data_IF_372542678714
#
_entry.id   IF_372542678714
#
_cell.length_a   1.000
_cell.length_b   1.000
_cell.length_c   1.000
_cell.angle_alpha   90.00
_cell.angle_beta   90.00
_cell.angle_gamma   90.00
#
_symmetry.space_group_name_H-M   'P 1'
#
loop_
_entity.id
_entity.type
_entity.pdbx_description
1 polymer ?
#
# COMPACT_ATOMS: atom_id res chain seq x y z
N UNK A 1 -28.67 -34.32 -67.94
CA UNK A 1 -27.93 -34.28 -69.18
C UNK A 1 -27.80 -35.69 -69.96
N UNK A 2 -26.98 -36.87 -69.39
CA UNK A 2 -26.89 -38.38 -69.54
C UNK A 2 -27.76 -38.69 -70.40
N UNK A 3 -29.28 -39.21 -69.57
CA UNK A 3 -30.60 -39.34 -70.18
C UNK A 3 -31.08 -38.55 -71.36
N UNK A 4 -30.74 -37.26 -71.38
CA UNK A 4 -31.67 -36.56 -72.73
C UNK A 4 -30.44 -37.03 -73.60
N UNK A 5 -28.95 -37.47 -73.66
CA UNK A 5 -28.22 -37.69 -74.94
C UNK A 5 -28.63 -39.74 -75.26
N UNK A 6 -29.31 -40.14 -74.22
CA UNK A 6 -29.84 -41.05 -74.70
C UNK A 6 -31.32 -41.39 -75.78
N UNK A 7 -32.48 -40.43 -75.53
CA UNK A 7 -33.22 -39.59 -76.08
C UNK A 7 -32.95 -39.30 -78.01
N UNK A 8 -31.75 -38.45 -77.87
CA UNK A 8 -31.42 -38.10 -79.38
C UNK A 8 -30.66 -39.52 -80.00
N UNK A 9 -30.23 -40.46 -79.50
CA UNK A 9 -28.98 -41.16 -80.09
C UNK A 9 -30.19 -42.44 -81.01
N UNK A 10 -31.19 -42.32 -80.62
CA UNK A 10 -32.49 -43.29 -81.88
C UNK A 10 -33.06 -44.39 -81.02
N UNK A 11 -32.19 -44.71 -79.42
CA UNK A 11 -32.32 -45.67 -78.93
C UNK A 11 -33.93 -46.69 -79.12
N UNK A 12 -34.60 -45.55 -77.99
CA UNK A 12 -35.90 -45.64 -78.02
C UNK A 12 -37.18 -45.38 -79.12
N UNK A 13 -37.55 -45.98 -79.97
CA UNK A 13 -38.84 -45.82 -81.64
C UNK A 13 -39.65 -45.77 -80.78
N UNK A 14 -40.38 -46.10 -79.35
CA UNK A 14 -41.71 -46.11 -78.87
C UNK A 14 -41.74 -44.73 -78.16
N UNK A 15 -42.90 -44.17 -78.92
CA UNK A 15 -43.26 -42.78 -78.37
C UNK A 15 -43.48 -42.53 -76.81
N UNK A 16 -44.08 -43.76 -76.21
CA UNK A 16 -44.59 -43.91 -74.97
C UNK A 16 -43.30 -43.92 -74.32
N UNK A 17 -42.34 -44.83 -74.04
CA UNK A 17 -41.65 -44.85 -73.56
C UNK A 17 -40.56 -43.42 -73.22
N UNK A 18 -40.45 -42.97 -74.54
CA UNK A 18 -39.61 -41.37 -74.21
C UNK A 18 -40.29 -40.51 -73.38
N UNK A 19 -41.58 -40.49 -73.30
CA UNK A 19 -42.64 -39.69 -72.58
C UNK A 19 -42.46 -40.15 -71.10
N UNK A 20 -42.67 -41.28 -70.69
CA UNK A 20 -42.43 -41.41 -69.13
C UNK A 20 -40.57 -41.32 -69.24
N UNK A 21 -39.72 -41.44 -69.86
CA UNK A 21 -38.56 -41.31 -69.33
C UNK A 21 -38.00 -39.61 -69.08
N UNK A 22 -38.52 -38.81 -70.26
CA UNK A 22 -38.88 -37.25 -69.46
C UNK A 22 -39.55 -36.89 -68.24
N UNK A 23 -40.95 -37.29 -68.01
CA UNK A 23 -41.81 -37.45 -67.02
C UNK A 23 -40.61 -37.80 -66.11
N UNK A 24 -40.24 -39.04 -65.82
CA UNK A 24 -39.61 -39.68 -64.44
C UNK A 24 -37.92 -38.59 -64.35
N UNK A 25 -37.26 -38.07 -65.36
CA UNK A 25 -36.16 -37.39 -65.15
C UNK A 25 -36.49 -35.89 -65.08
N UNK A 26 -38.02 -34.94 -65.16
CA UNK A 26 -38.18 -33.98 -64.38
C UNK A 26 -38.59 -34.32 -63.23
N UNK A 27 -39.40 -34.94 -62.89
CA UNK A 27 -39.51 -35.25 -61.19
C UNK A 27 -38.38 -35.63 -60.09
N UNK A 28 -37.25 -36.67 -61.11
CA UNK A 28 -36.12 -36.94 -60.29
C UNK A 28 -35.68 -36.01 -60.06
N UNK A 29 -34.84 -34.84 -61.32
CA UNK A 29 -34.80 -33.28 -61.03
C UNK A 29 -34.90 -32.62 -59.58
N UNK A 30 -36.23 -31.97 -59.71
CA UNK A 30 -37.10 -31.33 -58.60
C UNK A 30 -37.02 -32.08 -57.29
N UNK A 31 -36.79 -33.45 -57.20
CA UNK A 31 -36.46 -34.34 -55.86
C UNK A 31 -35.13 -33.89 -55.59
N UNK A 32 -33.99 -33.91 -56.58
CA UNK A 32 -32.63 -33.60 -56.41
C UNK A 32 -32.59 -32.33 -55.97
N UNK A 33 -33.21 -31.26 -56.59
CA UNK A 33 -32.98 -30.09 -56.29
C UNK A 33 -33.92 -29.37 -54.48
N UNK A 34 -35.17 -30.30 -54.50
CA UNK A 34 -35.63 -29.82 -53.19
C UNK A 34 -34.80 -30.68 -51.68
N UNK A 35 -33.84 -31.94 -52.01
CA UNK A 35 -33.02 -32.50 -50.99
C UNK A 35 -31.77 -31.53 -51.02
N UNK A 36 -30.76 -31.43 -52.02
CA UNK A 36 -30.03 -30.29 -52.00
C UNK A 36 -30.35 -28.94 -51.55
N UNK A 37 -31.51 -28.31 -51.40
CA UNK A 37 -31.91 -26.91 -50.69
C UNK A 37 -32.75 -27.64 -48.92
N UNK A 38 -33.43 -28.40 -48.99
CA UNK A 38 -33.57 -28.94 -47.45
C UNK A 38 -31.80 -29.71 -46.83
N UNK A 39 -30.61 -29.44 -47.14
CA UNK A 39 -29.69 -29.89 -46.82
C UNK A 39 -28.86 -28.52 -46.26
N UNK A 40 -28.97 -27.33 -47.45
CA UNK A 40 -28.50 -26.27 -47.38
C UNK A 40 -29.24 -25.92 -46.45
N UNK A 41 -30.60 -25.35 -46.33
CA UNK A 41 -31.45 -25.12 -45.00
C UNK A 41 -30.79 -25.29 -43.99
N UNK A 42 -30.39 -26.64 -43.37
CA UNK A 42 -30.32 -27.74 -42.49
C UNK A 42 -28.56 -27.13 -41.62
N UNK A 43 -27.98 -26.91 -42.88
CA UNK A 43 -26.11 -26.42 -42.62
C UNK A 43 -26.87 -24.59 -42.11
N UNK A 44 -27.64 -24.20 -42.58
CA UNK A 44 -27.47 -22.60 -42.56
C UNK A 44 -28.35 -22.43 -40.88
N UNK A 45 -29.61 -23.40 -40.60
CA UNK A 45 -30.03 -23.55 -39.64
C UNK A 45 -29.04 -23.83 -38.54
N UNK A 46 -28.36 -24.97 -38.81
CA UNK A 46 -27.51 -25.26 -37.68
C UNK A 46 -26.44 -24.21 -37.12
N UNK A 47 -25.80 -23.56 -38.59
CA UNK A 47 -24.56 -22.81 -37.76
C UNK A 47 -25.32 -21.43 -37.37
N UNK A 48 -26.78 -20.95 -37.50
CA UNK A 48 -26.65 -19.81 -37.25
C UNK A 48 -27.41 -19.87 -35.85
N UNK A 49 -27.56 -21.54 -35.20
CA UNK A 49 -27.71 -22.05 -34.29
C UNK A 49 -26.48 -21.71 -33.05
N UNK A 50 -25.49 -22.43 -33.84
CA UNK A 50 -24.33 -22.14 -32.87
C UNK A 50 -23.52 -20.82 -32.83
N UNK A 51 -24.29 -19.70 -34.16
CA UNK A 51 -23.38 -18.14 -33.72
C UNK A 51 -24.39 -17.79 -32.51
N UNK A 52 -25.61 -17.31 -32.52
CA UNK A 52 -26.82 -17.33 -31.26
C UNK A 52 -25.93 -17.77 -30.11
N UNK A 53 -25.69 -19.31 -30.07
CA UNK A 53 -25.34 -19.44 -28.77
C UNK A 53 -24.16 -18.98 -28.38
N UNK A 54 -22.70 -18.93 -29.11
CA UNK A 54 -21.69 -18.14 -28.88
C UNK A 54 -22.01 -16.75 -28.72
N UNK A 55 -22.95 -15.87 -28.84
CA UNK A 55 -23.22 -14.61 -28.97
C UNK A 55 -23.99 -14.14 -27.56
N UNK A 56 -24.69 -15.46 -26.84
CA UNK A 56 -25.40 -15.19 -26.00
C UNK A 56 -24.91 -15.61 -25.25
N UNK A 57 -23.58 -16.44 -24.92
CA UNK A 57 -22.39 -16.87 -24.03
C UNK A 57 -21.95 -15.68 -23.63
N UNK A 58 -21.09 -15.34 -24.85
CA UNK A 58 -20.16 -13.44 -24.95
C UNK A 58 -21.01 -12.29 -24.01
N UNK A 59 -22.06 -12.85 -24.50
CA UNK A 59 -22.70 -11.48 -23.47
C UNK A 59 -23.24 -12.08 -21.98
N UNK A 60 -23.67 -13.10 -21.75
CA UNK A 60 -23.72 -13.27 -20.25
C UNK A 60 -21.96 -13.08 -19.49
N UNK A 61 -21.29 -13.69 -20.33
CA UNK A 61 -19.83 -12.83 -19.77
C UNK A 61 -19.40 -11.55 -19.73
N UNK A 62 -19.88 -10.93 -20.57
CA UNK A 62 -19.87 -9.73 -20.66
C UNK A 62 -20.57 -8.80 -19.42
N UNK A 63 -21.53 -9.23 -19.63
CA UNK A 63 -23.27 -8.60 -18.36
C UNK A 63 -22.32 -9.12 -16.78
N UNK A 64 -21.82 -10.55 -16.60
CA UNK A 64 -21.47 -10.63 -15.42
C UNK A 64 -19.83 -10.48 -14.79
N UNK A 65 -18.98 -9.69 -15.78
CA UNK A 65 -17.76 -9.30 -15.50
C UNK A 65 -18.50 -7.74 -15.34
N UNK A 66 -19.11 -6.96 -15.65
CA UNK A 66 -19.99 -5.59 -15.32
C UNK A 66 -20.25 -5.41 -14.32
N UNK A 67 -21.50 -6.59 -14.05
CA UNK A 67 -21.89 -6.41 -12.41
C UNK A 67 -20.71 -6.48 -11.63
N UNK A 68 -19.58 -7.24 -11.90
CA UNK A 68 -18.50 -7.85 -10.58
C UNK A 68 -17.91 -6.00 -10.47
N UNK A 69 -17.55 -5.38 -12.00
CA UNK A 69 -16.99 -4.72 -11.54
C UNK A 69 -17.67 -2.99 -10.92
N UNK A 70 -18.83 -3.08 -11.62
CA UNK A 70 -19.58 -2.14 -11.18
C UNK A 70 -19.73 -2.28 -9.14
N UNK A 71 -20.36 -3.26 -8.72
CA UNK A 71 -19.82 -3.64 -7.29
C UNK A 71 -18.83 -3.54 -6.73
N UNK A 72 -17.45 -3.92 -6.90
CA UNK A 72 -16.22 -3.47 -6.79
C UNK A 72 -16.12 -1.72 -7.08
N UNK A 73 -16.46 -1.14 -7.35
CA UNK A 73 -16.02 -0.02 -7.74
C UNK A 73 -17.22 1.05 -6.72
N UNK A 74 -18.40 0.34 -6.79
CA UNK A 74 -19.45 0.92 -5.43
C UNK A 74 -18.81 0.83 -4.01
N UNK A 75 -18.62 -0.78 -3.92
CA UNK A 75 -18.53 -1.18 -2.77
C UNK A 75 -16.89 -0.32 -2.05
N UNK A 76 -16.16 0.37 -2.94
CA UNK A 76 -14.97 0.77 -2.45
C UNK A 76 -14.97 1.62 -1.29
N UNK A 77 -13.98 0.97 -0.40
CA UNK A 77 -14.01 2.44 0.52
C UNK A 77 -13.25 3.74 0.30
N UNK A 78 -12.30 3.64 -0.66
CA UNK A 78 -11.58 4.57 -1.23
C UNK A 78 -12.16 5.34 -2.45
N UNK A 79 -12.41 6.64 -2.71
CA UNK A 79 -12.67 7.67 -3.73
C UNK A 79 -11.85 6.72 -5.26
N UNK A 80 -12.78 6.31 -5.42
CA UNK A 80 -12.62 5.76 -7.14
C UNK A 80 -13.49 6.62 -8.24
N UNK A 81 -12.74 7.18 -9.42
CA UNK A 81 -13.30 8.29 -10.17
C UNK A 81 -12.55 7.52 -11.69
N UNK A 82 -13.45 7.69 -12.67
CA UNK A 82 -12.86 7.84 -14.30
C UNK A 82 -13.15 9.37 -14.24
N UNK A 83 -12.38 9.77 -15.14
CA UNK A 83 -12.11 11.01 -16.10
C UNK A 83 -11.15 11.41 -17.24
N UNK A 84 -11.94 11.56 -18.47
CA UNK A 84 -11.37 12.23 -19.84
C UNK A 84 -10.04 12.70 -19.23
N UNK A 85 -9.20 12.42 -20.75
CA UNK A 85 -8.15 13.62 -20.89
C UNK A 85 -7.84 14.96 -20.82
N UNK A 86 -9.07 15.87 -20.75
CA UNK A 86 -9.06 17.16 -20.55
C UNK A 86 -9.57 17.29 -18.64
N UNK A 87 -9.71 16.35 -17.98
CA UNK A 87 -9.72 15.99 -16.57
C UNK A 87 -11.51 16.25 -16.22
N UNK A 88 -12.32 16.32 -16.86
CA UNK A 88 -13.59 15.95 -16.46
C UNK A 88 -14.18 14.53 -16.02
N UNK A 89 -14.72 14.77 -14.83
CA UNK A 89 -14.82 13.03 -13.96
C UNK A 89 -16.51 12.89 -15.07
N UNK A 90 -15.75 11.36 -15.27
CA UNK A 90 -17.33 10.72 -15.74
C UNK A 90 -17.98 9.80 -14.76
N UNK A 91 -17.20 9.00 -13.88
CA UNK A 91 -17.72 8.22 -12.87
C UNK A 91 -17.25 8.77 -11.62
N UNK A 92 -17.90 8.34 -11.01
CA UNK A 92 -17.22 8.31 -9.19
C UNK A 92 -18.36 7.65 -8.82
N UNK A 93 -17.63 7.03 -7.47
CA UNK A 93 -17.97 5.60 -6.73
C UNK A 93 -19.00 6.32 -5.31
N UNK A 94 -19.91 6.09 -4.62
CA UNK A 94 -20.47 6.26 -3.30
C UNK A 94 -19.36 6.74 -2.19
N UNK A 95 -18.21 6.69 -2.25
CA UNK A 95 -17.58 7.19 -1.60
C UNK A 95 -16.95 8.30 -1.70
N UNK A 96 -17.03 9.19 -2.67
CA UNK A 96 -17.22 10.28 -2.14
C UNK A 96 -17.45 11.49 -0.91
N UNK A 97 -18.97 10.60 -1.41
CA UNK A 97 -19.91 11.32 -0.26
C UNK A 97 -19.27 10.74 1.35
N UNK A 98 -18.37 10.12 1.58
CA UNK A 98 -17.87 9.96 3.24
C UNK A 98 -16.28 10.64 3.11
N UNK A 99 -16.29 11.28 2.43
CA UNK A 99 -14.53 11.57 1.90
C UNK A 99 -14.86 13.07 2.14
N UNK A 100 -15.63 13.54 0.76
CA UNK A 100 -16.00 15.35 0.85
C UNK A 100 -17.62 15.42 0.91
N UNK A 101 -18.29 14.82 1.00
CA UNK A 101 -19.57 14.91 1.05
C UNK A 101 -20.65 15.39 0.09
N UNK A 102 -19.88 15.13 -1.26
CA UNK A 102 -20.88 14.80 -2.22
C UNK A 102 -21.57 13.76 -2.53
N UNK A 103 -22.35 14.02 -3.73
CA UNK A 103 -23.33 13.05 -4.16
C UNK A 103 -22.74 12.50 -5.56
N UNK A 104 -22.23 11.41 -5.87
CA UNK A 104 -21.57 10.92 -6.90
C UNK A 104 -21.70 11.54 -8.11
N UNK A 105 -23.38 11.99 -8.54
CA UNK A 105 -23.95 12.12 -9.74
C UNK A 105 -23.73 13.59 -10.16
N UNK A 106 -23.61 14.44 -8.70
CA UNK A 106 -23.32 16.00 -8.72
C UNK A 106 -21.81 16.30 -9.47
N UNK A 107 -20.85 15.34 -9.45
CA UNK A 107 -19.72 15.25 -9.39
C UNK A 107 -19.50 15.25 -11.44
N UNK A 108 -20.50 14.66 -11.79
CA UNK A 108 -19.97 14.15 -12.88
C UNK A 108 -20.17 15.07 -13.79
N UNK A 109 -19.37 15.81 -14.37
CA UNK A 109 -19.26 16.62 -15.76
C UNK A 109 -18.37 17.98 -15.11
N UNK A 110 -17.66 17.58 -14.09
CA UNK A 110 -17.28 18.92 -13.23
C UNK A 110 -15.48 18.42 -13.59
N UNK A 111 -15.33 19.29 -14.13
CA UNK A 111 -13.91 20.02 -13.55
C UNK A 111 -13.10 19.38 -12.53
N UNK A 112 -12.13 18.22 -12.28
CA UNK A 112 -11.46 18.08 -11.43
C UNK A 112 -10.65 18.68 -10.77
N UNK A 113 -10.33 19.74 -11.33
CA UNK A 113 -9.35 21.14 -10.55
C UNK A 113 -10.36 21.84 -9.95
N UNK A 114 -12.03 21.91 -9.82
CA UNK A 114 -13.02 22.50 -8.97
C UNK A 114 -12.89 21.93 -7.59
N UNK A 115 -12.67 20.16 -7.73
CA UNK A 115 -12.64 19.90 -6.17
C UNK A 115 -11.72 19.76 -5.41
N UNK A 116 -10.82 20.52 -5.96
CA UNK A 116 -9.35 21.45 -4.80
C UNK A 116 -9.76 22.43 -4.63
N UNK A 117 -9.33 22.68 -3.42
CA UNK A 117 -9.70 23.64 -2.22
C UNK A 117 -8.16 24.27 -2.17
N UNK A 118 -8.71 25.46 -2.57
CA UNK A 118 -7.58 26.92 -2.65
C UNK A 118 -7.83 28.44 -1.86
N UNK A 119 -7.00 28.45 -0.75
CA UNK A 119 -6.58 29.21 0.05
C UNK A 119 -6.51 30.69 -0.38
N UNK A 120 -6.86 31.82 -0.75
CA UNK A 120 -6.79 33.00 -1.56
C UNK A 120 -5.74 32.81 -2.76
N UNK A 121 -5.74 34.33 -3.10
CA UNK A 121 -5.86 34.63 -4.23
C UNK A 121 -4.21 34.33 -5.16
N UNK A 122 -3.51 34.24 -4.26
CA UNK A 122 -1.85 33.64 -5.03
C UNK A 122 -1.37 32.27 -4.86
N UNK A 123 -2.24 31.45 -3.56
CA UNK A 123 -2.09 29.90 -3.79
C UNK A 123 -2.70 29.12 -4.75
N UNK A 124 -4.18 30.08 -5.15
CA UNK A 124 -5.03 29.77 -6.15
C UNK A 124 -4.43 29.05 -7.27
N UNK A 125 -3.58 29.82 -7.80
CA UNK A 125 -2.87 29.11 -8.97
C UNK A 125 -1.86 27.78 -8.77
N UNK A 126 -0.72 28.11 -7.54
CA UNK A 126 -0.30 26.44 -7.62
C UNK A 126 -1.08 25.69 -7.16
N UNK A 127 -1.86 25.33 -6.52
CA UNK A 127 -2.23 24.30 -6.73
C UNK A 127 -3.16 23.44 -7.70
N UNK A 128 -3.51 24.59 -7.92
CA UNK A 128 -4.51 24.02 -9.40
C UNK A 128 -3.66 23.52 -10.71
N UNK A 129 -2.44 24.11 -10.49
CA UNK A 129 -0.88 24.29 -11.42
C UNK A 129 -0.85 22.88 -11.55
N UNK A 130 -0.52 22.61 -10.17
CA UNK A 130 0.83 21.27 -9.54
C UNK A 130 -0.15 20.08 -10.46
N UNK A 131 -1.71 20.20 -9.91
CA UNK A 131 -2.45 18.78 -10.07
C UNK A 131 -2.50 18.75 -12.00
N UNK A 132 -2.13 20.47 -12.32
CA UNK A 132 -2.44 19.80 -14.16
C UNK A 132 -1.27 19.65 -14.66
N UNK A 133 -0.16 19.85 -14.12
CA UNK A 133 1.60 19.25 -14.19
C UNK A 133 1.37 17.33 -14.19
N UNK A 134 0.78 17.36 -13.14
CA UNK A 134 0.55 15.87 -12.54
C UNK A 134 -0.17 14.91 -13.35
N UNK A 135 -1.81 15.56 -14.06
CA UNK A 135 -1.97 15.06 -15.62
C UNK A 135 -1.61 15.14 -16.30
N UNK A 136 -0.95 15.79 -16.96
CA UNK A 136 0.09 16.05 -17.92
C UNK A 136 1.33 15.09 -18.10
N UNK A 137 1.74 15.03 -17.15
CA UNK A 137 2.95 14.35 -17.12
C UNK A 137 2.68 12.28 -17.02
N UNK A 138 1.61 12.43 -16.34
CA UNK A 138 0.34 11.10 -16.79
C UNK A 138 0.41 10.93 -18.09
N UNK A 139 -0.36 12.03 -19.13
CA UNK A 139 -0.64 11.76 -20.29
C UNK A 139 0.11 11.56 -21.52
N UNK A 140 1.58 12.40 -20.71
CA UNK A 140 2.94 12.26 -21.73
C UNK A 140 3.86 10.92 -21.44
N UNK A 141 4.03 10.53 -19.93
CA UNK A 141 4.94 9.42 -19.43
C UNK A 141 4.39 7.57 -20.06
N UNK A 142 2.76 7.68 -20.03
CA UNK A 142 2.24 7.12 -19.75
C UNK A 142 2.09 6.03 -18.52
N UNK A 143 2.87 6.64 -17.39
CA UNK A 143 2.83 6.00 -15.89
C UNK A 143 2.10 6.60 -15.03
N UNK A 144 2.07 5.56 -13.70
CA UNK A 144 1.15 6.34 -13.08
C UNK A 144 1.34 7.68 -11.67
N UNK A 145 1.02 8.47 -11.94
CA UNK A 145 1.25 9.77 -11.03
C UNK A 145 0.45 10.05 -9.89
N UNK A 146 1.30 10.07 -8.65
CA UNK A 146 0.90 10.31 -7.62
C UNK A 146 0.94 11.68 -6.67
N UNK A 147 -0.02 11.93 -6.29
CA UNK A 147 -0.07 13.77 -5.80
C UNK A 147 -0.76 13.71 -4.25
N UNK A 148 -0.51 14.70 -3.58
CA UNK A 148 -1.29 15.04 -2.64
C UNK A 148 -1.60 16.57 -2.43
N UNK A 149 -3.40 16.88 -2.22
CA UNK A 149 -3.66 18.18 -2.27
C UNK A 149 -4.85 18.15 -1.74
N UNK A 150 -4.83 19.71 -1.23
CA UNK A 150 -6.52 20.10 -0.62
C UNK A 150 -7.62 19.97 -1.22
N UNK A 151 -8.30 19.29 -0.79
CA UNK A 151 -10.07 19.26 -1.58
C UNK A 151 -11.08 20.06 -0.77
N UNK A 152 -12.01 20.57 -1.30
CA UNK A 152 -13.11 21.00 -0.75
C UNK A 152 -13.74 20.46 -0.26
N UNK A 153 -14.57 20.68 0.64
CA UNK A 153 -16.31 19.63 1.04
C UNK A 153 -17.33 20.33 1.18
N UNK A 154 -18.26 19.94 0.87
CA UNK A 154 -19.53 20.49 0.57
C UNK A 154 -20.51 20.54 1.90
N UNK A 155 -20.01 20.55 2.83
CA UNK A 155 -21.26 20.94 4.80
C UNK A 155 -19.89 21.67 5.33
N UNK A 156 -18.52 21.61 5.10
CA UNK A 156 -17.62 22.02 5.98
C UNK A 156 -16.22 23.14 5.14
N UNK A 157 -16.19 24.58 6.08
CA UNK A 157 -15.05 24.87 5.10
C UNK A 157 -14.42 25.00 5.20
N UNK A 158 -13.23 23.78 5.89
CA UNK A 158 -12.25 22.66 6.11
C UNK A 158 -11.51 22.36 5.08
N UNK A 159 -10.21 22.56 4.46
CA UNK A 159 -10.12 21.64 3.44
C UNK A 159 -9.63 20.12 3.91
N UNK A 160 -9.83 19.27 3.15
CA UNK A 160 -9.53 17.58 3.58
C UNK A 160 -8.10 17.51 2.58
N UNK A 161 -6.45 17.42 3.27
CA UNK A 161 -5.92 17.04 2.45
C UNK A 161 -6.12 14.99 2.29
N UNK A 162 -5.98 15.09 0.87
CA UNK A 162 -6.69 13.76 0.05
C UNK A 162 -4.59 13.49 -0.70
N UNK A 163 -4.40 11.92 -0.50
CA UNK A 163 -3.81 11.22 -1.86
C UNK A 163 -4.08 10.74 -2.76
N UNK A 164 -3.95 11.18 -3.99
CA UNK A 164 -4.64 11.23 -5.24
C UNK A 164 -3.71 10.04 -6.28
N UNK A 165 -3.56 9.30 -6.54
CA UNK A 165 -2.90 8.25 -7.39
C UNK A 165 -3.82 8.41 -8.84
N UNK A 166 -3.46 8.46 -9.94
CA UNK A 166 -4.03 8.59 -11.11
C UNK A 166 -3.18 7.60 -11.87
N UNK A 167 -3.86 6.79 -12.84
CA UNK A 167 -3.02 6.12 -13.88
C UNK A 167 -4.30 6.22 -14.89
N UNK A 168 -3.18 6.03 -16.64
CA UNK A 168 -4.00 5.44 -17.52
C UNK A 168 -4.86 4.45 -17.92
N UNK A 169 -6.23 4.16 -18.34
CA UNK A 169 -6.80 3.25 -18.62
C UNK A 169 -7.31 3.06 -20.26
N UNK A 170 -6.76 2.50 -20.99
CA UNK A 170 -7.13 2.28 -22.69
C UNK A 170 -8.43 1.10 -22.80
N UNK A 171 -9.24 1.85 -23.01
CA UNK A 171 -10.58 1.00 -23.70
C UNK A 171 -10.69 0.75 -25.22
N UNK A 172 -9.47 1.10 -25.64
CA UNK A 172 -9.35 0.79 -27.09
C UNK A 172 -9.98 1.94 -27.70
N UNK A 173 -11.24 2.56 -27.63
CA UNK A 173 -11.20 3.40 -28.98
C UNK A 173 -10.95 4.69 -27.67
N UNK A 174 -11.39 4.72 -26.11
CA UNK A 174 -10.45 6.01 -25.96
C UNK A 174 -9.45 6.04 -24.76
N UNK A 175 -8.97 6.86 -24.44
CA UNK A 175 -7.67 6.95 -23.40
C UNK A 175 -8.65 7.50 -22.62
N UNK A 176 -8.73 6.72 -21.27
CA UNK A 176 -9.47 7.78 -20.14
C UNK A 176 -7.93 7.43 -18.81
N UNK A 177 -8.76 8.51 -17.67
CA UNK A 177 -8.36 8.30 -16.46
C UNK A 177 -8.77 8.02 -15.39
N UNK A 178 -8.11 6.53 -14.97
CA UNK A 178 -8.65 5.69 -13.79
C UNK A 178 -7.84 7.04 -12.28
N UNK A 179 -8.58 7.61 -11.55
CA UNK A 179 -7.80 7.74 -10.57
C UNK A 179 -8.39 7.11 -8.83
N UNK A 180 -7.98 7.30 -7.95
CA UNK A 180 -8.07 6.48 -6.66
C UNK A 180 -7.73 7.51 -6.09
N UNK A 181 -8.39 7.84 -4.68
CA UNK A 181 -8.59 8.99 -4.01
C UNK A 181 -8.16 8.74 -1.92
N UNK A 182 -7.45 8.54 -1.60
CA UNK A 182 -8.04 8.18 -0.10
C UNK A 182 -7.24 9.26 0.70
N UNK A 183 -7.91 9.49 2.40
CA UNK A 183 -6.94 10.27 3.31
C UNK A 183 -5.78 9.50 3.28
N UNK A 184 -4.50 9.85 3.83
CA UNK A 184 -3.64 9.75 4.43
C UNK A 184 -4.20 9.68 6.02
N UNK A 185 -4.41 8.54 7.01
CA UNK A 185 -4.29 8.21 8.44
C UNK A 185 -3.26 8.94 8.78
N UNK A 186 -2.68 9.98 8.66
CA UNK A 186 -1.77 10.57 9.12
C UNK A 186 -2.73 11.16 10.43
N UNK A 187 -2.40 10.76 11.84
CA UNK A 187 -3.19 10.65 13.07
C UNK A 187 -3.51 11.68 13.42
N UNK A 188 -4.88 12.57 12.88
CA UNK A 188 -4.98 13.61 12.69
C UNK A 188 -4.78 14.56 14.37
N UNK A 189 -5.15 13.71 15.53
CA UNK A 189 -4.94 13.80 16.80
C UNK A 189 -3.07 14.49 17.13
N UNK A 190 -2.20 14.43 16.18
CA UNK A 190 -0.89 14.00 16.42
C UNK A 190 -0.76 15.75 16.69
N UNK A 191 -1.71 16.55 15.90
CA UNK A 191 -1.08 18.34 16.15
C UNK A 191 -1.27 18.80 17.57
N UNK A 192 -2.45 17.94 18.01
CA UNK A 192 -3.11 18.49 19.20
C UNK A 192 -2.79 18.06 20.27
N UNK A 193 -2.05 16.76 20.46
CA UNK A 193 -1.19 16.17 21.60
C UNK A 193 -0.42 17.35 22.26
N UNK A 194 -0.67 17.56 23.38
CA UNK A 194 0.54 18.63 23.98
C UNK A 194 1.89 17.64 24.84
N UNK A 195 1.35 16.86 25.35
CA UNK A 195 2.15 15.87 26.19
C UNK A 195 1.57 14.19 26.12
N UNK A 196 2.45 13.24 25.53
CA UNK A 196 1.75 11.96 25.92
C UNK A 196 2.86 10.82 26.64
N UNK A 197 2.51 10.17 27.42
CA UNK A 197 3.08 8.84 28.38
C UNK A 197 2.58 8.07 28.65
N UNK A 198 3.25 6.64 28.17
CA UNK A 198 2.56 5.48 27.92
C UNK A 198 3.21 4.04 28.79
N UNK A 199 3.06 3.30 28.68
CA UNK A 199 4.01 1.80 29.65
C UNK A 199 3.73 0.88 28.73
N UNK A 200 4.82 0.14 28.27
CA UNK A 200 4.44 -0.98 27.03
C UNK A 200 5.04 -2.23 28.07
N UNK A 201 4.94 -3.40 27.55
CA UNK A 201 5.29 -5.01 28.22
C UNK A 201 5.42 -5.61 27.16
N UNK A 202 6.52 -5.79 26.47
CA UNK A 202 7.11 -6.95 25.33
C UNK A 202 7.02 -8.18 25.82
N UNK A 203 6.77 -9.50 25.43
CA UNK A 203 7.30 -10.57 25.17
C UNK A 203 8.64 -10.46 24.65
N UNK A 204 9.41 -11.96 24.40
CA UNK A 204 10.74 -11.95 23.93
C UNK A 204 10.78 -12.39 22.19
N UNK A 205 10.03 -11.66 21.22
CA UNK A 205 9.47 -11.73 20.28
C UNK A 205 10.68 -10.17 19.53
N UNK A 206 11.43 -10.34 18.53
CA UNK A 206 12.62 -9.78 18.30
C UNK A 206 11.65 -8.14 16.86
N UNK A 207 10.88 -9.20 16.73
CA UNK A 207 9.96 -8.32 15.40
C UNK A 207 9.17 -7.14 16.37
N UNK A 208 9.07 -6.98 17.89
CA UNK A 208 8.57 -6.12 18.25
C UNK A 208 8.40 -5.12 18.95
N UNK A 209 10.17 -5.40 19.08
CA UNK A 209 11.09 -4.42 18.86
C UNK A 209 11.20 -3.06 17.90
N UNK A 210 11.06 -4.00 16.45
CA UNK A 210 10.66 -2.96 15.53
C UNK A 210 9.70 -2.09 15.42
N UNK A 211 8.68 -3.33 15.84
CA UNK A 211 7.18 -2.27 15.72
C UNK A 211 6.88 -1.06 16.68
N UNK A 212 7.66 -1.34 17.92
CA UNK A 212 7.35 -0.63 19.08
C UNK A 212 8.26 0.62 18.73
N UNK A 213 9.62 0.84 18.50
CA UNK A 213 10.55 1.26 18.06
C UNK A 213 10.06 2.46 17.04
N UNK A 214 9.03 2.15 16.40
CA UNK A 214 8.64 2.94 15.38
C UNK A 214 7.43 3.64 15.71
N UNK A 215 6.27 3.02 16.63
CA UNK A 215 5.32 3.57 17.09
C UNK A 215 5.77 5.04 17.71
N UNK A 216 6.71 4.28 19.11
CA UNK A 216 7.45 5.08 20.05
C UNK A 216 8.07 6.56 19.20
N UNK A 217 8.12 6.49 17.53
CA UNK A 217 9.12 7.95 17.21
C UNK A 217 8.62 8.62 16.22
N UNK A 218 6.97 8.29 15.98
CA UNK A 218 5.71 8.75 14.79
C UNK A 218 5.56 10.03 15.37
N UNK A 219 5.50 10.33 16.38
CA UNK A 219 5.10 11.78 17.27
C UNK A 219 6.38 12.80 17.48
N UNK A 220 7.43 11.91 17.55
CA UNK A 220 8.41 12.98 17.33
C UNK A 220 9.06 13.41 16.02
N UNK A 221 8.38 13.15 15.14
CA UNK A 221 8.92 13.39 14.00
C UNK A 221 8.27 15.47 13.67
N UNK A 222 7.18 15.63 14.34
CA UNK A 222 6.66 16.86 14.77
C UNK A 222 7.58 18.35 14.99
N UNK A 223 8.48 17.34 16.10
CA UNK A 223 9.76 18.19 17.44
C UNK A 223 10.85 18.21 16.43
N UNK A 224 11.45 17.25 15.70
CA UNK A 224 13.23 17.05 14.76
C UNK A 224 12.74 16.55 13.41
N UNK A 225 13.64 16.79 13.05
CA UNK A 225 13.71 16.40 11.48
C UNK A 225 14.04 15.04 11.19
N UNK A 226 13.80 14.45 10.63
CA UNK A 226 14.14 13.17 9.65
C UNK A 226 15.24 12.21 10.48
N UNK A 227 16.07 13.15 10.22
CA UNK A 227 17.92 12.22 10.79
C UNK A 227 17.46 12.12 12.29
N UNK A 228 16.89 12.78 12.75
CA UNK A 228 17.24 12.74 14.42
C UNK A 228 16.10 11.74 14.79
N UNK A 229 15.02 11.42 14.00
CA UNK A 229 13.87 10.62 14.22
C UNK A 229 14.23 9.06 14.13
N UNK A 230 15.44 8.82 12.58
CA UNK A 230 16.02 7.95 12.75
C UNK A 230 16.94 7.60 13.47
N UNK A 231 17.71 8.10 13.83
CA UNK A 231 18.72 7.78 14.53
C UNK A 231 18.12 7.35 16.06
N UNK A 232 17.22 8.36 16.77
CA UNK A 232 16.65 7.89 17.66
C UNK A 232 15.76 6.58 17.94
N UNK A 233 15.10 6.18 16.94
CA UNK A 233 14.81 4.59 16.23
C UNK A 233 15.38 3.86 16.82
N UNK A 234 16.86 4.06 15.98
CA UNK A 234 17.60 2.56 15.82
C UNK A 234 18.61 2.50 17.00
N UNK A 235 18.36 3.69 18.01
CA UNK A 235 18.80 3.23 19.57
C UNK A 235 18.27 2.52 19.62
N UNK A 236 16.75 3.36 20.06
CA UNK A 236 15.81 2.12 20.94
C UNK A 236 15.41 1.32 20.29
N UNK A 237 15.54 0.61 19.01
CA UNK A 237 15.39 -0.07 18.75
C UNK A 237 16.28 -1.81 19.07
N UNK A 238 17.93 -0.84 19.01
CA UNK A 238 18.35 -2.23 19.56
C UNK A 238 18.77 -2.35 21.15
N UNK A 239 18.38 -1.07 21.74
CA UNK A 239 18.40 -1.36 23.03
C UNK A 239 17.59 -1.95 23.66
N UNK A 240 16.00 -1.86 23.19
CA UNK A 240 15.07 -3.23 23.17
C UNK A 240 15.17 -4.76 22.67
N UNK A 241 15.72 -4.96 21.65
CA UNK A 241 16.70 -6.10 21.33
C UNK A 241 17.71 -6.62 22.18
N UNK A 242 18.88 -5.66 22.50
CA UNK A 242 19.66 -6.17 23.51
C UNK A 242 18.63 -6.39 24.89
N UNK A 243 17.71 -5.86 25.37
CA UNK A 243 16.91 -6.26 26.37
C UNK A 243 16.31 -7.66 26.23
N UNK A 244 16.23 -8.01 25.07
CA UNK A 244 15.65 -9.29 24.60
C UNK A 244 17.10 -10.59 24.72
N UNK A 245 17.66 -10.21 23.95
CA UNK A 245 18.49 -10.94 23.81
C UNK A 245 19.82 -11.05 24.84
N UNK A 246 20.44 -10.25 25.50
CA UNK A 246 20.94 -10.12 26.54
C UNK A 246 20.28 -10.05 28.05
N UNK A 247 19.50 -9.64 28.21
CA UNK A 247 18.52 -9.70 29.49
C UNK A 247 17.65 -10.70 29.28
N UNK A 248 16.62 -10.87 28.67
CA UNK A 248 15.52 -11.57 29.00
C UNK A 248 15.94 -13.28 29.10
N UNK A 249 16.78 -13.71 27.55
CA UNK A 249 17.40 -14.73 26.66
C UNK A 249 18.10 -15.05 27.32
N UNK A 250 19.00 -14.08 27.98
CA UNK A 250 20.62 -14.41 28.44
C UNK A 250 21.40 -15.17 27.33
N UNK A 251 21.67 -14.88 26.45
CA UNK A 251 22.51 -15.24 25.10
C UNK A 251 23.71 -14.33 25.80
N UNK A 252 24.54 -14.15 25.30
CA UNK A 252 25.90 -13.67 25.93
C UNK A 252 26.36 -13.05 24.37
N UNK A 253 27.70 -12.31 24.01
CA UNK A 253 27.74 -11.92 23.09
C UNK A 253 29.23 -12.66 22.38
N UNK A 254 29.47 -13.85 23.29
CA UNK A 254 30.12 -14.88 22.62
C UNK A 254 29.23 -15.66 22.03
N UNK A 255 27.92 -16.17 22.77
CA UNK A 255 27.06 -17.01 21.99
C UNK A 255 26.57 -16.65 20.50
N UNK A 256 26.19 -15.20 20.48
CA UNK A 256 25.79 -14.50 19.93
C UNK A 256 26.52 -14.75 18.60
N UNK A 257 27.67 -14.05 18.65
CA UNK A 257 28.86 -13.70 17.70
C UNK A 257 29.10 -15.74 17.42
N UNK A 258 29.35 -16.98 17.87
CA UNK A 258 29.21 -18.21 17.27
C UNK A 258 28.18 -18.83 16.75
N UNK A 259 27.02 -18.26 17.32
CA UNK A 259 25.95 -18.59 16.60
C UNK A 259 25.42 -17.83 14.87
N UNK A 260 25.85 -16.52 15.06
CA UNK A 260 26.41 -15.95 13.95
C UNK A 260 27.15 -16.56 12.75
N UNK A 261 28.16 -16.72 13.21
CA UNK A 261 29.10 -17.37 12.02
C UNK A 261 28.64 -18.80 11.51
N UNK A 262 27.92 -19.77 12.78
CA UNK A 262 27.49 -20.90 12.55
C UNK A 262 26.11 -21.28 11.31
N UNK A 263 25.56 -19.41 11.72
CA UNK A 263 24.30 -19.43 10.64
C UNK A 263 22.82 -19.70 11.61
N UNK A 264 23.05 -20.31 13.12
CA UNK A 264 21.99 -20.83 13.50
C UNK A 264 21.70 -20.16 14.93
N UNK A 265 21.94 -18.98 14.47
CA UNK A 265 21.52 -18.22 15.41
C UNK A 265 19.55 -17.59 16.28
N UNK A 266 18.93 -18.13 14.57
CA UNK A 266 17.55 -18.12 14.75
C UNK A 266 16.86 -19.04 15.71
N UNK A 267 17.78 -20.30 15.44
CA UNK A 267 17.47 -21.76 16.24
C UNK A 267 17.77 -21.45 17.76
N UNK A 268 18.83 -20.74 18.02
CA UNK A 268 19.71 -20.18 19.48
C UNK A 268 18.29 -19.26 19.76
N UNK A 269 17.48 -18.64 19.61
CA UNK A 269 16.88 -17.36 19.88
C UNK A 269 15.44 -18.24 20.05
N UNK A 270 15.05 -19.24 18.79
CA UNK A 270 13.85 -20.19 19.68
C UNK A 270 13.90 -21.08 20.35
N UNK A 271 14.80 -21.66 20.34
CA UNK A 271 15.43 -22.58 21.55
C UNK A 271 14.87 -21.89 23.60
N UNK A 272 15.65 -20.80 23.03
CA UNK A 272 15.79 -19.86 24.26
C UNK A 272 14.38 -19.74 24.68
N UNK A 273 13.76 -18.96 23.56
CA UNK A 273 12.05 -18.70 23.42
C UNK A 273 11.00 -19.77 24.22
N UNK A 274 11.10 -20.95 23.74
CA UNK A 274 10.33 -22.12 24.29
C UNK A 274 11.10 -22.36 25.76
N UNK A 275 11.89 -22.04 26.22
CA UNK A 275 12.16 -22.74 27.52
C UNK A 275 11.16 -21.92 28.59
N UNK A 276 10.52 -22.63 29.82
CA UNK A 276 9.63 -21.72 30.40
C UNK A 276 10.11 -20.69 31.15
N UNK A 277 11.84 -20.57 31.64
CA UNK A 277 12.10 -20.36 32.39
C UNK A 277 12.63 -18.53 31.49
N UNK A 278 12.88 -18.79 30.29
CA UNK A 278 13.18 -17.43 29.55
C UNK A 278 11.51 -16.80 29.13
N UNK A 279 10.66 -17.76 28.55
CA UNK A 279 9.66 -17.59 27.94
C UNK A 279 8.69 -16.11 28.45
N UNK A 280 8.47 -16.25 29.84
CA UNK A 280 7.42 -15.81 31.00
C UNK A 280 8.38 -13.97 30.99
N UNK A 281 9.55 -14.30 30.82
CA UNK A 281 10.21 -12.60 31.20
C UNK A 281 10.22 -11.81 30.48
N UNK A 282 9.67 -10.50 30.40
CA UNK A 282 9.32 -9.77 29.82
C UNK A 282 10.02 -8.10 29.46
N UNK A 283 10.06 -7.43 28.50
CA UNK A 283 10.65 -6.01 28.55
C UNK A 283 9.73 -5.08 29.09
N UNK A 284 10.05 -4.36 29.82
CA UNK A 284 9.24 -2.68 29.97
C UNK A 284 9.58 -1.82 29.76
N UNK A 285 8.99 -1.17 29.25
CA UNK A 285 9.15 0.38 28.09
C UNK A 285 8.21 1.49 28.69
N UNK A 286 8.93 2.55 29.03
CA UNK A 286 7.92 3.27 29.41
C UNK A 286 8.45 4.52 28.57
N UNK A 287 7.59 5.32 28.01
CA UNK A 287 7.62 6.50 27.09
C UNK A 287 7.03 7.72 27.55
N UNK A 288 7.58 8.85 27.12
CA UNK A 288 6.91 9.98 27.35
C UNK A 288 7.32 11.29 26.69
N UNK A 289 6.74 12.16 25.82
CA UNK A 289 7.25 12.57 24.91
C UNK A 289 6.34 14.30 24.95
N UNK A 290 7.09 15.39 25.34
CA UNK A 290 6.27 16.87 25.42
C UNK A 290 7.31 17.54 24.21
N UNK A 291 6.60 18.63 24.10
CA UNK A 291 7.57 20.15 22.99
C UNK A 291 8.73 19.83 23.70
N UNK A 292 9.26 19.59 24.78
CA UNK A 292 10.80 19.97 25.49
C UNK A 292 11.72 18.53 25.65
N UNK A 293 10.98 17.66 25.51
CA UNK A 293 11.76 16.36 25.78
C UNK A 293 10.87 14.98 25.39
N UNK A 294 12.05 14.36 24.82
CA UNK A 294 11.63 12.54 25.02
C UNK A 294 12.70 11.73 25.84
N UNK A 295 11.57 11.20 26.65
CA UNK A 295 12.14 10.22 27.51
C UNK A 295 11.76 8.69 27.54
N UNK A 296 12.84 7.58 27.71
CA UNK A 296 12.30 6.11 27.79
C UNK A 296 13.30 6.02 28.63
N UNK A 297 12.39 4.74 29.74
CA UNK A 297 12.78 4.15 30.54
C UNK A 297 12.40 2.29 30.03
N UNK A 298 13.55 1.95 29.58
CA UNK A 298 13.38 0.64 29.43
C UNK A 298 14.71 -0.22 30.12
N UNK A 299 13.45 -1.70 30.96
CA UNK A 299 14.37 -2.47 31.46
C UNK A 299 13.89 -3.87 31.59
N UNK A 300 14.65 -5.18 31.24
CA UNK A 300 14.70 -6.72 31.32
C UNK A 300 14.43 -7.16 32.52
N UNK A 301 14.41 -8.31 32.64
CA UNK A 301 14.19 -9.25 33.50
C UNK A 301 15.58 -9.99 34.22
N UNK A 302 16.58 -9.99 33.21
CA UNK A 302 17.58 -10.02 33.47
C UNK A 302 18.67 -10.13 34.05
N UNK A 303 20.03 -10.44 34.61
CA UNK A 303 21.19 -10.25 35.48
C UNK A 303 21.42 -8.73 34.94
N UNK A 304 21.34 -7.92 34.30
CA UNK A 304 22.28 -6.53 34.09
C UNK A 304 23.47 -6.80 33.38
N UNK A 305 24.27 -6.15 33.33
CA UNK A 305 25.79 -6.39 33.19
C UNK A 305 26.29 -4.63 33.55
N UNK A 306 27.45 -4.90 33.97
CA UNK A 306 28.43 -3.57 34.45
C UNK A 306 28.86 -3.19 33.16
N UNK A 307 28.21 -2.03 32.95
CA UNK A 307 27.66 -0.69 32.37
C UNK A 307 29.20 0.43 32.40
N UNK A 308 29.87 0.06 33.62
CA UNK A 308 30.46 0.90 34.24
C UNK A 308 32.10 1.00 32.94
N UNK A 309 32.47 -0.48 32.72
CA UNK A 309 33.86 -1.14 31.74
C UNK A 309 33.22 -0.94 30.80
N UNK A 310 32.03 -0.76 29.94
CA UNK A 310 31.48 -0.25 28.82
C UNK A 310 31.82 1.30 28.74
N UNK A 311 31.55 1.62 29.75
CA UNK A 311 31.48 3.59 29.64
C UNK A 311 32.64 4.25 29.45
N UNK A 312 33.52 3.14 30.07
CA UNK A 312 35.27 4.00 30.07
C UNK A 312 36.51 3.90 28.88
N UNK A 313 35.28 3.06 27.97
CA UNK A 313 36.43 2.57 26.83
C UNK A 313 36.40 4.02 25.83
N UNK A 314 37.59 4.77 25.61
CA UNK A 314 37.21 5.47 24.68
C UNK A 314 36.80 5.34 23.64
N UNK A 315 36.01 6.53 22.80
CA UNK A 315 35.35 6.34 21.73
C UNK A 315 36.74 6.43 20.22
N UNK A 316 37.86 7.11 20.76
CA UNK A 316 38.67 6.79 19.87
C UNK A 316 39.52 5.73 19.72
N UNK A 317 39.50 4.33 20.13
CA UNK A 317 39.80 3.58 20.43
C UNK A 317 39.06 2.10 19.96
N UNK A 318 37.78 2.66 19.78
CA UNK A 318 37.19 1.81 18.91
C UNK A 318 36.94 1.37 17.61
N UNK A 319 37.22 2.52 17.31
CA UNK A 319 37.24 2.82 15.17
C UNK A 319 38.07 1.93 15.27
N UNK A 320 39.49 1.40 15.28
CA UNK A 320 40.55 0.66 15.67
C UNK A 320 39.75 -1.12 15.73
N UNK A 321 39.20 -1.10 16.45
CA UNK A 321 38.80 -2.44 16.77
C UNK A 321 37.96 -3.06 16.45
N UNK A 322 37.65 -4.16 15.20
CA UNK A 322 36.62 -4.87 14.43
C UNK A 322 35.16 -5.71 15.72
N UNK A 323 35.51 -4.81 17.00
CA UNK A 323 34.33 -5.27 17.72
C UNK A 323 33.27 -4.80 17.92
N UNK A 324 31.77 -5.75 17.14
CA UNK A 324 30.88 -5.44 16.93
C UNK A 324 30.00 -5.26 18.06
N UNK A 325 30.22 -5.46 19.30
CA UNK A 325 30.29 -5.20 20.47
C UNK A 325 30.44 -4.14 21.18
N UNK A 326 29.20 -3.43 21.68
CA UNK A 326 29.07 -2.02 22.32
C UNK A 326 28.96 -0.78 21.94
N UNK A 327 29.09 -1.05 20.16
CA UNK A 327 28.73 0.09 18.93
C UNK A 327 27.64 0.83 19.58
N UNK A 328 26.24 -0.19 19.75
CA UNK A 328 24.75 0.01 20.35
C UNK A 328 24.79 1.23 21.71
N UNK A 329 25.72 1.11 22.28
CA UNK A 329 25.68 1.74 23.74
C UNK A 329 26.54 3.41 23.16
N UNK A 330 27.43 3.49 22.42
CA UNK A 330 28.16 4.10 21.95
C UNK A 330 27.32 4.99 21.37
N UNK A 331 26.44 4.58 20.03
CA UNK A 331 25.62 5.31 19.17
C UNK A 331 24.97 6.30 20.02
N UNK A 332 24.12 5.43 21.41
CA UNK A 332 23.14 5.85 21.93
C UNK A 332 23.47 7.09 22.84
N UNK A 333 24.70 7.53 23.63
CA UNK A 333 25.28 8.09 23.98
C UNK A 333 25.36 9.43 22.93
N UNK A 334 25.79 9.26 21.43
CA UNK A 334 25.86 10.13 20.67
C UNK A 334 24.96 11.33 20.22
N UNK A 335 23.55 9.92 20.59
CA UNK A 335 22.08 10.55 20.37
C UNK A 335 21.56 11.06 20.74
N UNK A 336 21.33 10.33 22.55
CA UNK A 336 20.71 11.07 23.51
C UNK A 336 21.48 12.09 24.81
N UNK A 337 20.99 12.91 24.91
CA UNK A 337 21.61 13.66 25.75
C UNK A 337 21.67 13.80 27.40
N UNK A 338 20.85 12.47 28.47
CA UNK A 338 21.23 11.46 29.05
C UNK A 338 20.83 10.43 28.64
N UNK A 339 21.85 9.33 29.84
CA UNK A 339 21.88 7.76 29.05
C UNK A 339 22.51 7.54 30.45
N UNK A 340 21.37 6.64 31.40
CA UNK A 340 21.80 6.42 32.81
C UNK A 340 21.19 4.68 33.10
N UNK A 341 22.29 3.80 33.68
CA UNK A 341 21.55 2.62 33.74
C UNK A 341 21.01 2.89 35.37
N UNK A 342 20.15 2.03 35.72
CA UNK A 342 20.53 1.68 37.50
C UNK A 342 22.32 0.93 37.95
N UNK A 343 22.01 0.60 38.97
CA UNK A 343 23.32 0.00 39.56
C UNK A 343 23.13 -1.57 39.45
N UNK A 344 21.95 -2.82 38.76
CA UNK A 344 22.51 -3.72 38.38
C UNK A 344 23.01 -3.77 36.50
N UNK A 345 22.13 -2.68 36.24
CA UNK A 345 22.61 -2.52 34.60
C UNK A 345 21.18 -3.29 33.67
N UNK A 346 20.57 -3.40 34.47
CA UNK A 346 19.38 -3.96 33.60
C UNK A 346 18.67 -3.14 33.38
N UNK A 347 18.24 -2.10 33.30
CA UNK A 347 17.52 -0.98 33.39
C UNK A 347 18.27 0.11 32.69
N UNK A 348 17.52 1.21 31.60
CA UNK A 348 18.44 2.85 31.23
C UNK A 348 17.29 3.34 31.28
N UNK A 349 17.54 4.32 31.48
CA UNK A 349 17.15 5.94 31.17
C UNK A 349 17.70 6.62 30.52
N UNK A 350 16.87 6.57 28.97
CA UNK A 350 17.23 7.88 28.14
C UNK A 350 16.20 8.81 28.31
N UNK A 351 17.04 9.95 27.68
CA UNK A 351 16.34 11.57 27.80
C UNK A 351 17.33 12.44 25.95
N UNK A 352 16.20 12.78 25.69
CA UNK A 352 16.88 13.28 24.55
C UNK A 352 16.03 14.75 25.06
N UNK A 353 16.35 16.37 25.12
CA UNK A 353 16.33 17.38 24.72
C UNK A 353 15.61 17.91 23.54
N UNK A 354 14.82 18.35 23.16
CA UNK A 354 13.97 18.73 21.50
C UNK A 354 14.23 20.37 21.43
N UNK A 355 14.46 20.84 22.44
CA UNK A 355 14.65 22.28 22.61
C UNK A 355 15.75 22.73 23.79
N UNK A 356 16.88 23.48 23.10
CA UNK A 356 17.71 23.65 24.03
C UNK A 356 17.59 24.05 25.64
N UNK A 357 17.72 23.68 26.60
CA UNK A 357 17.66 24.15 28.20
C UNK A 357 18.36 25.43 27.75
N UNK A 358 17.06 26.58 28.08
CA UNK A 358 18.17 27.96 28.42
C UNK A 358 19.08 27.68 29.42
N UNK A 359 20.39 27.87 29.04
CA UNK A 359 21.62 27.99 30.39
C UNK A 359 21.17 29.12 31.22
N UNK A 360 20.86 29.40 32.46
CA UNK A 360 20.73 30.06 33.12
C UNK A 360 22.17 30.57 33.44
N UNK A 361 22.79 30.95 33.31
CA UNK A 361 24.04 31.71 33.55
C UNK A 361 23.89 32.27 34.30
N UNK A 362 24.21 31.60 36.07
CA UNK A 362 25.12 32.29 36.79
C UNK A 362 25.37 33.58 36.63
N UNK A 363 24.85 35.04 36.44
CA UNK A 363 25.49 36.00 36.98
C UNK A 363 26.06 35.86 38.23
N UNK A 364 27.22 35.69 38.52
CA UNK A 364 27.84 36.40 39.49
C UNK A 364 27.31 37.52 40.24
N UNK A 365 26.12 37.52 41.47
CA UNK A 365 25.92 38.62 41.71
C UNK A 365 26.94 39.53 42.84
N UNK A 366 27.54 40.04 42.38
CA UNK A 366 28.38 41.12 43.79
C UNK A 366 27.39 41.78 44.30
N UNK A 367 26.82 41.02 45.18
CA UNK A 367 26.29 41.83 46.08
C UNK A 367 27.69 42.32 47.52
N UNK A 368 28.12 43.56 47.27
CA UNK A 368 28.88 43.79 48.36
C UNK A 368 27.88 45.32 49.09
N UNK A 369 27.47 44.61 49.69
CA UNK A 369 26.90 45.79 50.89
C UNK A 369 26.92 44.58 52.33
#
# INVERSE_FOLDING_TARGET
MILFLFLESGWFKNFSLRFWVIEISSLFHVVLMGLGLADRVKILSRTLTVKVRELRFAKRVAERSEKRFKNLFEESEEFLFTMDTNGKIRNANKAIGRLLGFDPEEVIGWDFLDLIFVSGVKNASYAKILVRDKIEELLTTGKSSEFTAEFRQKFVLEPRQIRVRLQLLDLGSEKCILGKAYELNEDVFARFIVSESMHFTLNNYLRNADLLSRFLTVNLARFVGTEVVIAIRTCIREIIINSIEHGNLAISFDEKTEALDEGRYLELIQGRQKEPFYNRRTVKVSYSLNARRIGFLIGDEGEGFDYKKILNLDIEKLNETSLTHGRGILMTRSVFDIVRFNEKGNRVLLIKYLKKPLRYKREKTSFNV
#
